data_IF_676260708110
#
_entry.id   IF_676260708110
#
_cell.length_a   1.000
_cell.length_b   1.000
_cell.length_c   1.000
_cell.angle_alpha   90.00
_cell.angle_beta   90.00
_cell.angle_gamma   90.00
#
_symmetry.space_group_name_H-M   'P 1'
#
loop_
_entity.id
_entity.type
_entity.pdbx_description
1 polymer ?
#
# COMPACT_ATOMS: atom_id res chain seq x y z
N UNK A 1 16.30 -12.61 -2.17
CA UNK A 1 15.69 -13.95 -2.46
C UNK A 1 15.26 -12.74 -4.09
N UNK A 2 15.10 -14.10 -5.34
CA UNK A 2 14.90 -13.42 -6.92
C UNK A 2 14.13 -14.48 -7.64
N UNK A 3 13.84 -14.14 -8.35
CA UNK A 3 12.73 -15.06 -9.09
C UNK A 3 12.26 -14.53 -10.37
N UNK A 4 11.93 -16.12 -11.00
CA UNK A 4 11.67 -15.24 -12.65
C UNK A 4 10.10 -15.10 -13.01
N UNK A 5 9.16 -15.53 -11.64
CA UNK A 5 8.09 -14.91 -11.70
C UNK A 5 7.59 -14.53 -10.25
N UNK A 6 7.23 -13.14 -10.49
CA UNK A 6 7.09 -11.72 -9.19
C UNK A 6 6.22 -12.61 -8.60
N UNK A 7 5.66 -13.50 -8.73
CA UNK A 7 4.33 -13.77 -8.32
C UNK A 7 4.62 -15.15 -6.93
N UNK A 8 5.48 -16.12 -7.11
CA UNK A 8 6.11 -16.44 -6.98
C UNK A 8 6.89 -15.99 -5.99
N UNK A 9 7.75 -15.09 -5.82
CA UNK A 9 8.29 -14.34 -5.00
C UNK A 9 7.87 -13.65 -4.10
N UNK A 10 6.81 -13.46 -4.38
CA UNK A 10 5.50 -12.81 -3.41
C UNK A 10 4.89 -13.60 -2.62
N UNK A 11 4.73 -14.65 -2.83
CA UNK A 11 4.18 -16.01 -2.13
C UNK A 11 5.45 -16.52 -1.30
N UNK A 12 6.19 -16.68 -1.62
CA UNK A 12 6.92 -17.00 -0.91
C UNK A 12 8.01 -16.19 0.34
N UNK A 13 7.27 -14.60 0.14
CA UNK A 13 8.30 -13.85 0.93
C UNK A 13 6.91 -13.86 1.77
N UNK A 14 5.22 -13.85 1.66
CA UNK A 14 4.56 -13.84 2.40
C UNK A 14 4.85 -14.94 3.63
N UNK A 15 5.06 -16.36 3.05
CA UNK A 15 5.16 -17.19 3.85
C UNK A 15 6.54 -17.27 4.88
N UNK A 16 7.44 -16.51 4.23
CA UNK A 16 8.78 -16.25 5.26
C UNK A 16 8.36 -15.67 6.22
N UNK A 17 7.37 -14.68 6.37
CA UNK A 17 6.93 -13.93 6.81
C UNK A 17 5.62 -13.68 8.02
N UNK A 18 5.28 -15.28 7.68
CA UNK A 18 3.77 -15.46 8.25
C UNK A 18 3.17 -15.05 7.91
N UNK A 19 2.81 -14.71 7.02
CA UNK A 19 1.35 -14.36 6.10
C UNK A 19 0.92 -15.42 5.52
N UNK A 20 -0.78 -15.46 5.41
CA UNK A 20 -1.66 -16.39 4.77
C UNK A 20 -1.54 -15.48 3.69
N UNK A 21 -2.03 -16.59 2.64
CA UNK A 21 -1.82 -15.60 1.07
C UNK A 21 -3.04 -15.04 0.96
N UNK A 22 -4.49 -15.08 1.43
CA UNK A 22 -5.37 -14.49 1.66
C UNK A 22 -5.47 -13.40 2.44
N UNK A 23 -4.45 -12.93 3.19
CA UNK A 23 -4.07 -11.85 4.29
C UNK A 23 -3.48 -10.78 3.05
N UNK A 24 -2.90 -11.01 2.30
CA UNK A 24 -2.17 -10.06 1.39
C UNK A 24 -2.80 -10.10 -0.02
N UNK A 25 -3.68 -8.94 -0.38
CA UNK A 25 -4.65 -8.90 -1.44
C UNK A 25 -4.11 -9.45 -2.65
N UNK A 26 -2.58 -8.96 -3.16
CA UNK A 26 -2.09 -8.79 -4.72
C UNK A 26 -1.83 -10.44 -4.36
N UNK A 27 -1.48 -10.94 -3.26
CA UNK A 27 -1.40 -12.73 -3.64
C UNK A 27 -2.17 -13.63 -3.59
N UNK A 28 -3.41 -13.27 -2.69
CA UNK A 28 -4.77 -13.79 -3.49
C UNK A 28 -5.56 -13.61 -4.95
N UNK A 29 -5.44 -12.50 -5.39
CA UNK A 29 -5.85 -12.19 -6.82
C UNK A 29 -5.20 -12.86 -7.41
N UNK A 30 -3.25 -13.08 -7.57
CA UNK A 30 -2.35 -13.68 -8.24
C UNK A 30 -3.21 -15.36 -8.57
N UNK A 31 -3.39 -15.73 -7.13
CA UNK A 31 -3.54 -16.67 -6.88
C UNK A 31 -5.04 -16.99 -7.77
N UNK A 32 -6.03 -16.18 -7.49
CA UNK A 32 -7.62 -16.39 -8.14
C UNK A 32 -7.40 -16.25 -9.43
N UNK A 33 -6.29 -15.60 -10.04
CA UNK A 33 -5.99 -15.32 -11.63
C UNK A 33 -5.17 -16.28 -12.19
N UNK A 34 -4.28 -17.43 -11.32
CA UNK A 34 -3.81 -18.37 -11.46
C UNK A 34 -2.46 -18.34 -11.99
N UNK A 35 -2.37 -17.05 -11.49
CA UNK A 35 -0.23 -16.71 -12.11
C UNK A 35 0.46 -16.89 -11.14
N UNK A 36 0.13 -17.84 -9.84
CA UNK A 36 0.88 -18.89 -8.76
C UNK A 36 0.27 -19.79 -8.57
N UNK A 37 0.71 -20.79 -7.98
CA UNK A 37 0.26 -21.67 -7.34
C UNK A 37 -0.53 -20.99 -5.59
N UNK A 38 -1.14 -22.17 -5.12
CA UNK A 38 -2.04 -22.04 -4.21
C UNK A 38 -1.12 -21.70 -2.47
N UNK A 39 0.08 -22.07 -2.65
CA UNK A 39 0.85 -22.56 -1.65
C UNK A 39 2.42 -22.65 -1.73
N UNK A 40 3.31 -21.75 -0.84
CA UNK A 40 4.65 -21.33 -1.02
C UNK A 40 5.28 -22.94 -0.86
N UNK A 41 4.82 -24.17 -0.37
CA UNK A 41 5.62 -25.40 -0.60
C UNK A 41 5.23 -25.99 -1.69
N UNK A 42 4.79 -25.88 -2.82
CA UNK A 42 4.76 -25.41 -4.03
C UNK A 42 5.48 -24.82 -5.20
N UNK A 43 6.32 -23.86 -4.37
CA UNK A 43 6.94 -23.32 -5.32
C UNK A 43 8.46 -24.17 -5.59
N UNK A 44 9.06 -24.22 -6.68
CA UNK A 44 10.67 -24.94 -6.89
C UNK A 44 10.99 -23.72 -6.44
N UNK A 45 11.98 -23.97 -5.08
CA UNK A 45 13.17 -22.90 -4.20
C UNK A 45 14.22 -23.80 -4.22
N UNK A 46 15.12 -22.62 -4.96
CA UNK A 46 16.76 -23.22 -5.82
C UNK A 46 17.50 -23.00 -4.25
N UNK A 47 18.53 -23.42 -3.59
CA UNK A 47 19.40 -23.14 -2.39
C UNK A 47 18.64 -23.72 -1.45
N UNK A 48 18.89 -22.93 -0.16
CA UNK A 48 18.91 -23.41 0.86
C UNK A 48 17.18 -23.62 1.39
N UNK A 49 16.60 -24.52 2.27
CA UNK A 49 15.36 -24.68 2.58
C UNK A 49 15.17 -23.93 3.47
N UNK A 50 13.74 -23.07 2.98
CA UNK A 50 13.35 -22.25 3.82
C UNK A 50 12.64 -21.98 4.85
N UNK A 51 12.22 -23.45 5.14
CA UNK A 51 11.42 -23.39 6.33
C UNK A 51 11.93 -23.09 7.39
N UNK A 52 12.98 -23.32 7.74
CA UNK A 52 13.98 -22.55 8.93
C UNK A 52 14.25 -21.21 9.43
N UNK A 53 13.63 -20.46 7.99
CA UNK A 53 13.74 -19.27 8.06
C UNK A 53 12.88 -18.31 8.54
N UNK A 54 11.17 -18.84 8.44
CA UNK A 54 10.28 -18.17 8.72
C UNK A 54 9.93 -18.11 10.07
N UNK A 55 9.58 -16.44 10.29
CA UNK A 55 9.80 -15.72 11.24
C UNK A 55 8.20 -15.61 12.00
N UNK A 56 8.08 -16.30 12.94
CA UNK A 56 6.95 -16.34 13.57
C UNK A 56 6.36 -15.57 14.39
N UNK A 57 6.95 -14.42 15.23
CA UNK A 57 7.23 -13.38 15.48
C UNK A 57 6.83 -12.18 14.94
N UNK A 58 6.89 -11.74 13.25
CA UNK A 58 6.43 -11.05 12.69
C UNK A 58 5.48 -9.94 13.03
N UNK A 59 5.76 -9.08 13.39
CA UNK A 59 4.88 -7.73 13.57
C UNK A 59 4.14 -7.20 12.62
N UNK A 60 2.85 -7.78 12.51
CA UNK A 60 2.08 -7.64 10.83
C UNK A 60 1.32 -6.00 11.51
N UNK A 61 1.59 -5.03 10.79
CA UNK A 61 0.52 -3.65 10.94
C UNK A 61 -1.06 -3.94 11.00
N UNK A 62 -1.72 -3.57 11.68
CA UNK A 62 -3.50 -3.45 11.82
C UNK A 62 -3.76 -2.56 10.48
N UNK A 63 -4.09 -3.96 10.05
CA UNK A 63 -5.09 -3.27 9.00
C UNK A 63 -6.85 -3.13 9.26
N UNK A 64 -7.26 -1.93 9.06
CA UNK A 64 -8.29 -1.58 9.30
C UNK A 64 -9.48 -1.64 7.83
N UNK A 65 -8.61 -2.35 7.01
CA UNK A 65 -9.46 -2.09 5.38
C UNK A 65 -10.83 -2.79 5.38
N UNK A 66 -10.86 -4.20 6.34
CA UNK A 66 -12.03 -4.84 6.06
C UNK A 66 -12.85 -4.37 6.48
N UNK A 67 -13.10 -3.17 7.22
CA UNK A 67 -15.02 -2.46 8.02
C UNK A 67 -15.29 -1.96 6.50
N UNK A 68 -14.61 -1.12 5.23
CA UNK A 68 -16.19 -1.02 4.58
C UNK A 68 -16.08 -2.20 3.76
N UNK A 69 -15.42 -3.46 3.72
CA UNK A 69 -16.16 -4.61 2.98
C UNK A 69 -17.64 -4.77 4.07
N UNK A 70 -17.77 -4.61 4.69
CA UNK A 70 -18.98 -5.08 6.12
C UNK A 70 -20.21 -4.47 5.34
N UNK A 71 -19.84 -3.24 4.85
CA UNK A 71 -21.03 -2.07 4.28
C UNK A 71 -21.52 -2.72 2.80
N UNK A 72 -22.83 -3.16 2.79
CA UNK A 72 -23.29 -3.39 1.11
C UNK A 72 -23.51 -2.43 0.72
N UNK A 73 -23.13 -1.89 0.00
CA UNK A 73 -23.33 -0.07 -0.63
C UNK A 73 -23.29 -0.35 -2.24
N UNK A 74 -24.07 0.47 -2.87
CA UNK A 74 -23.76 0.56 -4.72
C UNK A 74 -22.34 0.83 -5.02
N UNK A 75 -21.82 0.10 -5.84
CA UNK A 75 -20.30 0.04 -6.27
C UNK A 75 -19.85 1.83 -6.21
N UNK A 76 -20.76 2.71 -6.89
CA UNK A 76 -20.46 4.18 -6.86
C UNK A 76 -20.68 4.69 -5.51
N UNK A 77 -21.66 4.50 -4.77
CA UNK A 77 -21.45 4.95 -3.64
C UNK A 77 -20.08 4.40 -2.27
N UNK A 78 -19.81 3.29 -2.34
CA UNK A 78 -18.70 2.76 -2.15
C UNK A 78 -17.26 3.31 -2.58
N UNK A 79 -17.11 3.74 -3.98
CA UNK A 79 -16.00 4.49 -4.19
C UNK A 79 -16.32 5.66 -3.72
N UNK A 80 -17.29 6.29 -3.39
CA UNK A 80 -16.96 8.22 -2.93
C UNK A 80 -16.86 7.90 -1.70
N UNK A 81 -17.42 6.94 -0.93
CA UNK A 81 -17.42 6.54 0.85
C UNK A 81 -15.91 6.41 1.02
N UNK A 82 -15.13 5.96 0.28
CA UNK A 82 -13.83 5.17 0.29
C UNK A 82 -12.84 6.16 0.19
N UNK A 83 -13.14 7.13 -1.24
CA UNK A 83 -12.25 8.06 -1.27
C UNK A 83 -12.66 9.34 -0.25
N UNK A 84 -13.47 9.71 0.21
CA UNK A 84 -13.62 10.51 1.39
C UNK A 84 -13.14 10.18 2.36
N UNK A 85 -12.87 8.79 3.01
CA UNK A 85 -12.08 8.17 4.34
C UNK A 85 -11.14 7.93 4.03
N UNK A 86 -10.29 8.30 2.88
CA UNK A 86 -8.71 7.50 2.44
C UNK A 86 -7.96 8.55 3.29
N UNK A 87 -7.02 8.53 3.64
CA UNK A 87 -5.74 8.95 3.91
C UNK A 87 -5.32 9.60 2.49
N UNK A 88 -4.49 11.05 2.61
CA UNK A 88 -4.43 11.69 1.59
C UNK A 88 -2.87 12.25 1.64
N UNK A 89 -1.71 12.21 0.67
CA UNK A 89 -0.89 13.02 0.84
C UNK A 89 -1.12 15.12 0.98
N UNK A 90 -0.41 15.37 2.72
CA UNK A 90 -0.50 16.69 2.65
C UNK A 90 0.91 17.58 2.28
N UNK A 91 1.12 18.68 1.96
CA UNK A 91 2.51 18.90 1.60
C UNK A 91 2.57 20.22 3.04
N UNK A 92 3.46 19.83 3.91
CA UNK A 92 4.40 20.24 4.68
C UNK A 92 5.08 21.85 3.89
N UNK A 93 4.56 23.07 3.83
CA UNK A 93 5.36 23.87 2.89
C UNK A 93 6.80 24.64 3.85
N UNK A 94 6.96 24.89 4.98
CA UNK A 94 7.80 25.35 5.88
C UNK A 94 8.81 24.68 5.61
N UNK A 95 8.44 23.19 5.58
CA UNK A 95 10.69 22.47 5.86
C UNK A 95 10.05 22.32 3.96
N UNK A 96 9.51 21.93 3.08
CA UNK A 96 9.57 22.13 1.97
C UNK A 96 10.61 22.68 0.87
N UNK A 97 11.38 22.35 0.05
CA UNK A 97 12.72 23.01 -0.04
C UNK A 97 12.04 23.52 -2.00
N UNK A 98 11.44 22.51 -2.24
CA UNK A 98 10.52 22.62 -3.67
C UNK A 98 11.56 21.73 -4.84
N UNK A 99 12.35 20.59 -4.51
CA UNK A 99 13.03 20.16 -5.03
C UNK A 99 12.87 19.24 -6.12
N UNK A 100 11.01 19.13 -5.96
CA UNK A 100 10.36 18.60 -7.25
C UNK A 100 10.44 16.87 -7.17
N UNK A 101 11.31 16.02 -6.34
CA UNK A 101 11.53 14.71 -6.23
C UNK A 101 9.91 14.04 -5.89
N UNK A 102 8.89 14.81 -5.55
CA UNK A 102 7.55 14.19 -5.46
C UNK A 102 7.26 13.96 -6.61
N UNK A 103 7.22 15.32 -7.49
CA UNK A 103 6.68 15.46 -9.09
C UNK A 103 6.99 14.45 -9.86
N UNK A 104 8.54 14.34 -9.64
CA UNK A 104 9.23 12.82 -10.44
C UNK A 104 8.99 11.65 -10.05
N UNK A 105 8.90 10.94 -9.18
CA UNK A 105 8.35 9.84 -8.62
C UNK A 105 6.78 9.57 -8.94
N UNK A 106 6.29 10.50 -9.05
CA UNK A 106 4.77 10.06 -9.13
C UNK A 106 4.14 9.54 -10.51
N UNK A 107 3.47 8.00 -10.38
CA UNK A 107 2.93 7.40 -11.29
C UNK A 107 2.17 8.22 -12.46
N UNK A 108 0.71 8.81 -11.63
CA UNK A 108 -0.33 9.04 -12.30
C UNK A 108 0.32 10.57 -13.07
N UNK A 109 1.22 11.05 -13.05
CA UNK A 109 2.05 12.80 -12.75
C UNK A 109 0.83 13.97 -12.37
N UNK A 110 0.17 13.80 -10.79
CA UNK A 110 -0.92 14.02 -10.06
C UNK A 110 0.07 15.25 -9.55
N UNK A 111 1.06 15.84 -9.98
CA UNK A 111 1.50 16.71 -8.71
C UNK A 111 2.39 17.60 -10.07
N UNK A 112 1.81 19.25 -10.17
CA UNK A 112 2.37 20.44 -10.77
C UNK A 112 3.46 20.88 -9.55
N UNK A 113 4.52 21.95 -10.69
CA UNK A 113 5.82 22.44 -9.85
C UNK A 113 5.64 23.79 -10.06
N UNK A 114 4.63 24.37 -11.17
CA UNK A 114 4.70 25.79 -11.74
C UNK A 114 4.72 26.73 -10.92
N UNK A 115 4.48 26.41 -10.03
CA UNK A 115 4.89 27.85 -8.84
C UNK A 115 5.91 27.62 -7.82
N UNK A 116 6.92 26.88 -8.23
CA UNK A 116 7.92 26.15 -7.68
C UNK A 116 7.60 25.47 -6.24
N UNK A 117 6.72 24.91 -6.07
CA UNK A 117 5.96 24.35 -4.52
C UNK A 117 5.04 23.22 -5.08
N UNK A 118 5.29 22.06 -4.93
CA UNK A 118 4.35 20.87 -5.18
C UNK A 118 2.69 21.64 -4.74
N UNK A 119 1.61 20.95 -5.85
CA UNK A 119 0.84 21.06 -5.98
C UNK A 119 -0.19 19.81 -6.22
N UNK A 120 -0.55 18.78 -5.29
CA UNK A 120 -1.11 17.88 -6.26
C UNK A 120 -2.86 17.81 -6.25
N UNK A 121 -2.89 17.20 -7.21
CA UNK A 121 -4.16 17.35 -8.13
C UNK A 121 -4.66 15.80 -7.14
N UNK A 122 -5.46 16.12 -6.35
CA UNK A 122 -6.28 14.48 -5.40
C UNK A 122 -7.30 14.09 -6.66
N UNK A 123 -7.45 14.25 -7.52
CA UNK A 123 -8.53 13.71 -8.20
C UNK A 123 -7.27 12.89 -9.10
N UNK A 124 -6.20 13.06 -9.59
CA UNK A 124 -5.11 12.53 -10.07
C UNK A 124 -4.75 11.22 -9.31
N UNK A 125 -4.32 11.73 -8.17
CA UNK A 125 -3.73 10.93 -7.24
C UNK A 125 -3.87 9.61 -6.92
N UNK A 126 -3.42 8.41 -7.17
CA UNK A 126 -3.80 7.82 -6.76
C UNK A 126 -3.54 6.77 -5.81
N UNK A 127 -3.08 7.72 -4.70
CA UNK A 127 -2.57 7.81 -3.05
C UNK A 127 -1.74 6.87 -2.94
N UNK A 128 -0.71 6.30 -3.82
CA UNK A 128 0.52 5.22 -3.43
C UNK A 128 1.37 5.56 -2.34
N UNK A 129 1.62 7.07 -2.45
CA UNK A 129 2.35 7.36 -1.14
C UNK A 129 4.09 7.62 -1.43
N UNK A 130 4.82 6.60 -2.71
CA UNK A 130 5.61 6.90 -3.39
C UNK A 130 5.96 8.66 -3.19
N UNK A 131 5.30 9.96 -3.34
CA UNK A 131 5.72 11.38 -2.71
C UNK A 131 6.30 11.45 -1.47
N UNK A 132 5.53 10.84 -0.74
CA UNK A 132 6.27 10.81 0.69
C UNK A 132 7.60 10.05 1.41
N UNK A 133 7.59 8.82 0.58
CA UNK A 133 8.50 7.66 1.22
C UNK A 133 9.95 8.49 -0.06
N UNK A 134 9.66 9.01 -0.92
CA UNK A 134 11.13 9.71 -1.55
C UNK A 134 11.33 11.25 -1.20
N UNK A 135 10.55 11.81 -0.25
CA UNK A 135 10.84 13.53 0.03
C UNK A 135 12.06 13.22 0.73
N UNK A 136 13.33 14.05 0.74
CA UNK A 136 14.01 14.03 1.11
C UNK A 136 14.14 14.72 2.45
N UNK A 137 13.19 15.78 2.36
CA UNK A 137 12.95 17.04 3.56
C UNK A 137 11.61 16.19 4.70
N UNK A 138 11.29 15.04 3.97
CA UNK A 138 9.92 14.08 4.46
C UNK A 138 9.09 15.30 4.77
N UNK A 139 9.16 16.16 3.56
CA UNK A 139 8.16 17.40 3.83
C UNK A 139 6.51 16.78 3.21
N UNK A 140 6.13 15.45 3.07
CA UNK A 140 4.99 15.06 2.34
C UNK A 140 4.41 14.25 3.99
N UNK A 141 3.22 14.43 4.75
CA UNK A 141 2.09 13.85 5.50
C UNK A 141 1.55 13.17 4.71
N UNK A 142 0.98 12.22 6.07
CA UNK A 142 -0.35 11.06 5.39
C UNK A 142 -1.44 12.11 6.85
N UNK A 143 -2.45 12.84 5.92
CA UNK A 143 -3.40 13.42 6.36
C UNK A 143 -4.75 12.39 6.49
N UNK A 144 -5.09 12.22 7.42
CA UNK A 144 -6.14 11.08 7.99
C UNK A 144 -7.57 12.39 7.90
N UNK A 145 -8.79 11.59 7.41
CA UNK A 145 -9.97 12.34 7.48
C UNK A 145 -10.39 12.16 9.07
N UNK A 146 -11.07 13.13 10.00
CA UNK A 146 -11.21 12.87 11.38
C UNK A 146 -11.96 11.52 11.67
N UNK A 147 -13.24 11.53 10.62
CA UNK A 147 -13.76 10.69 10.91
C UNK A 147 -13.68 8.96 10.76
N UNK A 148 -12.09 8.89 9.81
CA UNK A 148 -11.75 8.02 10.23
C UNK A 148 -10.31 7.55 10.95
N UNK A 149 -9.95 8.62 11.55
CA UNK A 149 -9.21 8.81 12.77
C UNK A 149 -10.14 8.24 14.06
N UNK A 150 -11.55 8.38 14.05
CA UNK A 150 -12.79 8.08 15.08
C UNK A 150 -12.89 7.00 15.09
N UNK A 151 -12.91 6.21 13.80
CA UNK A 151 -13.17 4.84 13.71
C UNK A 151 -12.62 3.72 13.85
N UNK A 152 -11.03 4.06 13.50
CA UNK A 152 -9.83 3.42 13.70
C UNK A 152 -9.97 3.12 15.38
N UNK A 153 -10.08 4.31 15.93
CA UNK A 153 -9.91 4.64 17.32
C UNK A 153 -10.77 3.58 18.27
N UNK A 154 -12.10 3.36 17.89
CA UNK A 154 -13.48 2.61 18.44
C UNK A 154 -13.30 1.18 17.93
N UNK A 155 -12.61 0.72 17.33
CA UNK A 155 -12.51 -0.45 16.45
C UNK A 155 -11.03 -1.12 17.09
N UNK A 156 -10.49 -0.79 17.66
CA UNK A 156 -9.17 -1.31 18.51
C UNK A 156 -9.88 -1.86 19.77
#
# INVERSE_FOLDING_TARGET
MASENAHALDLASCYLIDYAPNEVDTVREAIERGLVCDSAEKIDIAGEDIKPLVMKDYLKPESHFNLIKLISLPDALNARLINALASKPAMDYDICVGCGECARCCPPKAIDMSSGKPVIDTKRCIKCFCCQELCPKKAVKIKRPLLNRFMIKFLK
#
